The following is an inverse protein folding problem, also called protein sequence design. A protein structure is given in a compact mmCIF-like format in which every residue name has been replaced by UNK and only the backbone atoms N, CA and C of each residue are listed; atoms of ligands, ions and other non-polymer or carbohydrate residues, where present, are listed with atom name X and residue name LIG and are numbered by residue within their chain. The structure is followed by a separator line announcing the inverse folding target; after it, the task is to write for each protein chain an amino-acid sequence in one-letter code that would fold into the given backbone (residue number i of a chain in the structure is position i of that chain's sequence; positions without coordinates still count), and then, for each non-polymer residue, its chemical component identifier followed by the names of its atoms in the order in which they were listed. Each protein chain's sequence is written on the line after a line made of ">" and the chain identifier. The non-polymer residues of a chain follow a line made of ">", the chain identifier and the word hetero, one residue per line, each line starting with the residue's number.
data_IF_207275513216
#
_entry.id   IF_207275513216
#
_cell.length_a   1.000
_cell.length_b   1.000
_cell.length_c   1.000
_cell.angle_alpha   90.00
_cell.angle_beta   90.00
_cell.angle_gamma   90.00
#
_symmetry.space_group_name_H-M   'P 1'
#
loop_
_entity.id
_entity.type
_entity.pdbx_description
1 polymer ?
#
# COMPACT_ATOMS: atom_id res chain seq x y z
N UNK A 1 -19.29 1.94 -18.80
CA UNK A 1 -18.20 2.50 -18.53
C UNK A 1 -17.03 1.96 -18.25
N UNK A 2 -15.93 2.27 -18.61
CA UNK A 2 -14.62 1.80 -19.06
C UNK A 2 -13.88 2.27 -17.28
N UNK A 3 -14.11 1.38 -16.69
CA UNK A 3 -13.13 1.74 -15.26
C UNK A 3 -11.57 2.07 -15.35
N UNK A 4 -11.12 1.26 -16.29
CA UNK A 4 -9.87 0.92 -16.19
C UNK A 4 -9.41 2.13 -16.65
N UNK A 5 -10.20 3.19 -17.97
CA UNK A 5 -9.62 4.32 -18.62
C UNK A 5 -9.61 5.31 -17.53
N UNK A 6 -10.26 5.21 -17.15
CA UNK A 6 -10.95 6.49 -15.98
C UNK A 6 -9.97 6.55 -14.97
N UNK A 7 -9.25 5.42 -14.31
CA UNK A 7 -8.25 4.99 -13.68
C UNK A 7 -6.62 5.95 -14.04
N UNK A 8 -6.72 5.34 -15.15
CA UNK A 8 -5.55 5.83 -15.96
C UNK A 8 -5.12 7.43 -15.63
N UNK A 9 -6.51 7.78 -16.84
CA UNK A 9 -6.51 9.68 -16.59
C UNK A 9 -6.15 10.70 -15.17
N UNK A 10 -6.19 9.86 -14.17
CA UNK A 10 -6.04 10.60 -13.10
C UNK A 10 -4.79 10.98 -12.58
N UNK A 11 -4.17 12.05 -12.11
CA UNK A 11 -3.04 12.75 -11.84
C UNK A 11 -2.47 12.11 -11.06
N UNK A 12 -0.87 11.27 -11.20
CA UNK A 12 -0.36 11.15 -9.94
C UNK A 12 0.07 12.12 -9.06
N UNK A 13 -0.18 11.21 -8.27
CA UNK A 13 0.99 12.05 -6.86
C UNK A 13 2.19 11.98 -6.97
N UNK A 14 2.90 13.45 -7.03
CA UNK A 14 4.14 13.61 -7.11
C UNK A 14 4.80 13.46 -5.46
N UNK A 15 5.05 12.34 -5.24
CA UNK A 15 6.18 11.64 -4.47
C UNK A 15 7.22 12.83 -3.46
N UNK A 16 7.00 13.22 -2.22
CA UNK A 16 7.67 14.32 -1.56
C UNK A 16 8.90 14.04 -1.81
N UNK A 17 9.65 15.15 -2.52
CA UNK A 17 10.98 15.06 -2.82
C UNK A 17 11.76 15.22 -1.92
N UNK A 18 11.68 14.63 -0.43
CA UNK A 18 12.52 14.60 0.66
C UNK A 18 12.91 12.98 0.66
N UNK A 19 14.06 12.00 0.85
CA UNK A 19 14.10 11.09 1.24
C UNK A 19 13.89 10.44 2.90
N UNK A 20 12.83 9.55 2.92
CA UNK A 20 12.31 9.75 3.88
C UNK A 20 13.68 9.34 5.42
N UNK A 21 14.59 9.12 4.55
CA UNK A 21 16.00 8.26 6.03
C UNK A 21 16.78 9.28 6.30
N UNK A 22 16.33 10.89 5.50
CA UNK A 22 17.13 11.57 6.72
C UNK A 22 15.74 12.72 7.62
N UNK A 23 14.63 12.24 7.84
CA UNK A 23 13.94 12.97 8.82
C UNK A 23 13.94 13.28 10.10
N UNK A 24 14.02 13.80 10.82
CA UNK A 24 14.96 13.81 12.23
C UNK A 24 13.64 13.00 13.34
N UNK A 25 12.54 12.70 13.01
CA UNK A 25 11.54 12.20 13.38
C UNK A 25 11.29 10.41 13.25
N UNK A 26 12.10 10.22 12.09
CA UNK A 26 11.93 8.98 11.74
C UNK A 26 13.68 8.26 11.79
N UNK A 27 13.20 7.12 12.72
CA UNK A 27 14.50 6.35 13.35
C UNK A 27 15.11 5.06 12.72
N UNK A 28 13.93 4.66 11.51
CA UNK A 28 13.99 4.03 10.46
C UNK A 28 13.05 3.12 10.90
N UNK A 29 13.19 1.88 9.90
CA UNK A 29 11.63 0.93 10.00
C UNK A 29 12.66 -0.67 10.70
N UNK A 30 11.96 -1.14 11.74
CA UNK A 30 12.32 -2.41 12.51
C UNK A 30 11.76 -3.85 11.09
N UNK A 31 10.88 -3.17 10.63
CA UNK A 31 10.65 -4.21 9.83
C UNK A 31 10.24 -3.68 8.44
N UNK A 32 11.02 -4.50 7.36
CA UNK A 32 10.41 -3.74 6.15
C UNK A 32 10.30 -4.46 5.09
N UNK A 33 9.78 -3.82 3.79
CA UNK A 33 9.00 -5.00 3.06
C UNK A 33 9.36 -4.95 1.62
N UNK A 34 10.93 -3.90 0.71
CA UNK A 34 11.46 -3.46 0.29
C UNK A 34 10.51 -4.34 -1.17
N UNK A 35 10.66 -5.37 -1.30
CA UNK A 35 10.54 -5.33 -2.47
C UNK A 35 8.92 -5.74 -2.80
N UNK A 36 7.84 -5.46 -1.89
CA UNK A 36 6.48 -5.20 -2.12
C UNK A 36 5.97 -4.99 -3.56
N UNK A 37 6.51 -3.79 -4.12
CA UNK A 37 6.09 -3.64 -5.16
C UNK A 37 7.31 -3.67 -6.25
N UNK A 38 7.87 -4.62 -6.20
CA UNK A 38 9.42 -4.78 -7.04
C UNK A 38 8.37 -5.84 -8.04
N UNK A 39 9.15 -5.51 -9.69
CA UNK A 39 8.59 -6.29 -10.68
C UNK A 39 6.83 -6.11 -11.02
N UNK A 40 6.70 -5.80 -10.38
CA UNK A 40 4.57 -5.30 -10.24
C UNK A 40 4.62 -4.00 -10.68
N UNK A 41 3.91 -3.41 -11.93
CA UNK A 41 2.99 -2.06 -11.65
C UNK A 41 2.29 -2.44 -10.76
N UNK A 42 1.92 -1.32 -9.87
CA UNK A 42 1.45 -1.47 -8.58
C UNK A 42 0.14 -0.43 -8.85
N UNK A 43 -1.07 -0.98 -9.20
CA UNK A 43 -2.23 0.41 -9.25
C UNK A 43 -2.85 0.99 -8.05
N UNK A 44 -2.87 0.44 -7.08
CA UNK A 44 -3.95 0.91 -5.66
C UNK A 44 -2.36 0.14 -4.63
N UNK A 45 -2.04 1.19 -3.84
CA UNK A 45 -0.80 1.47 -2.63
C UNK A 45 -1.95 1.33 -1.14
N UNK A 46 -2.38 0.34 -0.53
CA UNK A 46 -2.91 0.92 0.36
C UNK A 46 -2.32 0.76 2.04
N UNK A 47 -2.27 1.74 2.52
CA UNK A 47 -1.24 1.70 3.64
C UNK A 47 -2.51 1.99 5.36
N UNK A 48 -2.65 1.12 6.19
CA UNK A 48 -3.05 1.30 7.21
C UNK A 48 -2.56 0.97 8.36
N UNK A 49 -2.70 1.95 9.30
CA UNK A 49 -2.33 1.88 10.76
C UNK A 49 -2.67 1.53 11.39
N UNK A 50 -2.14 0.39 12.51
CA UNK A 50 -2.62 -0.61 13.17
C UNK A 50 -1.60 -0.74 14.18
N UNK A 51 -2.01 -1.67 15.49
CA UNK A 51 -1.02 -1.74 16.48
C UNK A 51 -1.13 -3.21 16.59
N UNK A 52 0.15 -3.70 17.62
CA UNK A 52 0.52 -5.18 17.15
C UNK A 52 -0.55 -5.87 17.54
N UNK A 53 -1.05 -5.46 18.92
CA UNK A 53 -3.06 -6.26 19.30
C UNK A 53 -3.84 -6.34 18.57
N UNK A 54 -3.89 -5.52 17.35
CA UNK A 54 -5.33 -6.00 16.44
C UNK A 54 -4.89 -6.72 15.38
N UNK A 55 -4.27 -8.21 15.72
CA UNK A 55 -3.58 -8.89 14.79
C UNK A 55 -5.08 -9.10 13.93
N UNK A 56 -6.36 -10.04 14.77
CA UNK A 56 -7.01 -10.64 14.15
C UNK A 56 -7.43 -9.11 13.15
N UNK A 57 -7.88 -8.56 13.50
CA UNK A 57 -8.97 -6.97 12.81
C UNK A 57 -7.87 -6.55 11.31
N UNK A 58 -6.42 -7.20 10.85
CA UNK A 58 -5.36 -7.08 10.22
C UNK A 58 -6.12 -8.13 9.38
N UNK A 59 -5.74 -9.39 9.97
CA UNK A 59 -6.63 -11.06 9.23
C UNK A 59 -7.51 -10.84 8.21
N UNK A 60 -8.63 -9.95 9.12
CA UNK A 60 -10.03 -10.13 8.52
C UNK A 60 -9.75 -9.09 7.27
N UNK A 61 -8.91 -8.00 7.42
CA UNK A 61 -8.83 -7.21 6.43
C UNK A 61 -8.62 -7.42 5.50
N UNK A 62 -7.40 -8.95 5.14
CA UNK A 62 -6.87 -9.14 4.06
C UNK A 62 -7.21 -10.18 3.73
N UNK A 63 -8.46 -10.54 4.54
CA UNK A 63 -9.16 -12.19 3.93
C UNK A 63 -10.57 -11.39 2.94
N UNK A 64 -11.00 -10.16 3.50
CA UNK A 64 -11.66 -9.55 2.55
C UNK A 64 -11.68 -8.18 1.71
N UNK A 65 -11.74 -6.82 1.49
CA UNK A 65 -11.62 -6.01 0.43
C UNK A 65 -9.91 -5.90 0.75
N UNK A 66 -9.16 -6.24 1.46
CA UNK A 66 -7.79 -6.02 0.75
C UNK A 66 -7.20 -6.81 0.31
N UNK A 67 -7.89 -7.97 0.02
CA UNK A 67 -6.62 -9.47 -0.36
C UNK A 67 -6.32 -8.58 -1.89
N UNK A 68 -5.47 -9.14 -1.99
CA UNK A 68 -4.51 -8.77 -3.67
C UNK A 68 -5.13 -9.46 -4.67
N UNK A 69 -6.55 -10.12 -4.63
CA UNK A 69 -7.05 -10.93 -5.41
C UNK A 69 -8.65 -10.77 -5.39
N UNK A 70 -8.66 -9.19 -5.06
CA UNK A 70 -10.12 -8.71 -4.93
C UNK A 70 -10.57 -8.03 -6.30
N UNK A 71 -9.84 -8.17 -7.33
CA UNK A 71 -9.99 -6.88 -8.26
C UNK A 71 -8.96 -7.74 -9.70
N UNK A 72 -9.69 -8.05 -10.51
CA UNK A 72 -9.17 -8.88 -11.81
C UNK A 72 -8.27 -7.81 -12.48
N UNK A 73 -8.45 -6.47 -12.50
CA UNK A 73 -7.67 -5.81 -13.58
C UNK A 73 -7.19 -4.48 -12.98
N UNK A 74 -6.98 -4.71 -11.67
CA UNK A 74 -6.34 -3.56 -10.60
C UNK A 74 -5.83 -4.26 -9.59
N UNK A 75 -4.34 -3.96 -9.56
CA UNK A 75 -3.15 -4.85 -8.91
C UNK A 75 -3.39 -4.10 -7.44
N UNK A 76 -4.01 -4.36 -6.33
CA UNK A 76 -4.08 -3.87 -5.27
C UNK A 76 -2.61 -4.58 -4.20
N UNK A 77 -2.47 -3.69 -3.43
CA UNK A 77 -0.93 -3.87 -2.68
C UNK A 77 -1.28 -3.57 -1.39
N UNK A 78 -1.34 -3.95 -0.23
CA UNK A 78 -1.71 -3.71 1.15
C UNK A 78 -0.19 -4.36 2.36
N UNK A 79 -0.32 -2.76 2.77
CA UNK A 79 0.50 -2.66 3.66
C UNK A 79 0.29 -2.60 5.13
N UNK A 80 0.67 -3.05 6.61
CA UNK A 80 0.08 -2.08 7.59
C UNK A 80 1.44 -1.35 8.63
N UNK A 81 1.20 -0.31 8.56
CA UNK A 81 2.04 0.35 9.39
C UNK A 81 1.96 0.50 10.91
N UNK A 82 2.72 -0.11 12.00
CA UNK A 82 2.35 -0.66 13.30
C UNK A 82 3.80 0.03 13.98
#
# INVERSE_FOLDING_TARGET
>A
KDFRKWFDERPGADSSKMQSSIHPLFPGYVIENPDLCKGENVDVLVYLHSAVEHRDSRRKIRESWGSTRTFVDIRLKLLFIV
#
